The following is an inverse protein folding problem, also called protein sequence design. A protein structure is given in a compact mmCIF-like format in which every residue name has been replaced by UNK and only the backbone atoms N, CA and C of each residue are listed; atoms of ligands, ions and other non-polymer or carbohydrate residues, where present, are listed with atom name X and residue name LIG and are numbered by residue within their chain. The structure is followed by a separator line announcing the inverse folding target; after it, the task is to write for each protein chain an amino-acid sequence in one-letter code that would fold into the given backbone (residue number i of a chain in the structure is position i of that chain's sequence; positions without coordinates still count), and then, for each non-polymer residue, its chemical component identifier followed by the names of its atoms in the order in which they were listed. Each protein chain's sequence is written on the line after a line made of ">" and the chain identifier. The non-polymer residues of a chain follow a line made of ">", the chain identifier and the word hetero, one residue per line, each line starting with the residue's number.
data_IF_935666815962
#
_entry.id   IF_935666815962
#
_cell.length_a   1.000
_cell.length_b   1.000
_cell.length_c   1.000
_cell.angle_alpha   90.00
_cell.angle_beta   90.00
_cell.angle_gamma   90.00
#
_symmetry.space_group_name_H-M   'P 1'
#
loop_
_entity.id
_entity.type
_entity.pdbx_description
1 polymer ?
#
# COMPACT_ATOMS: atom_id res chain seq x y z
N UNK A 1 -5.41 -10.03 11.26
CA UNK A 1 -4.88 -8.04 11.16
C UNK A 1 -4.06 -8.27 10.03
N UNK A 2 -2.66 -9.39 10.51
CA UNK A 2 -1.52 -9.63 9.81
C UNK A 2 -1.89 -9.56 7.99
N UNK A 3 -2.60 -10.73 8.16
CA UNK A 3 -2.80 -11.29 6.72
C UNK A 3 -3.50 -10.06 5.81
N UNK A 4 -4.55 -9.18 5.87
CA UNK A 4 -5.19 -8.36 5.03
C UNK A 4 -4.42 -7.12 5.06
N UNK A 5 -3.40 -6.42 5.85
CA UNK A 5 -2.37 -5.17 5.80
C UNK A 5 -1.34 -6.06 4.95
N UNK A 6 -0.80 -7.27 5.07
CA UNK A 6 0.26 -7.75 3.90
C UNK A 6 -0.34 -8.10 2.64
N UNK A 7 -1.69 -8.25 2.16
CA UNK A 7 -2.06 -8.29 0.58
C UNK A 7 -2.26 -6.75 0.73
N UNK A 8 -3.09 -5.64 1.67
CA UNK A 8 -2.99 -4.26 0.82
C UNK A 8 -1.75 -3.77 0.78
N UNK A 9 -0.61 -3.77 1.05
CA UNK A 9 0.79 -3.42 0.80
C UNK A 9 1.11 -4.12 0.05
N UNK A 10 0.52 -5.50 -0.17
CA UNK A 10 1.81 -6.19 -1.54
C UNK A 10 0.69 -5.44 -2.86
N UNK A 11 -0.46 -5.32 -3.03
CA UNK A 11 -0.99 -4.49 -4.20
C UNK A 11 -0.84 -2.55 -3.78
N UNK A 12 -0.21 -2.47 -3.52
CA UNK A 12 0.60 -1.07 -3.18
C UNK A 12 1.28 -0.79 -3.76
N UNK A 13 2.43 -1.60 -3.59
CA UNK A 13 3.18 -2.05 -4.21
C UNK A 13 3.61 -2.48 -5.48
N UNK A 14 2.73 -3.25 -6.04
CA UNK A 14 2.46 -3.75 -7.23
C UNK A 14 2.18 -2.95 -8.33
N UNK A 15 1.06 -2.20 -7.71
CA UNK A 15 0.79 -0.81 -8.49
C UNK A 15 1.51 0.04 -8.39
N UNK A 16 2.79 0.50 -8.14
CA UNK A 16 3.45 1.54 -7.73
C UNK A 16 4.80 0.78 -8.48
N UNK A 17 5.51 -0.33 -8.98
CA UNK A 17 5.59 -0.84 -9.76
C UNK A 17 5.64 -0.91 -10.84
N UNK A 18 4.17 -1.62 -11.37
CA UNK A 18 3.25 -1.13 -12.78
C UNK A 18 3.33 0.85 -13.09
N UNK A 19 4.03 1.70 -12.44
CA UNK A 19 3.83 2.90 -12.61
C UNK A 19 5.65 3.06 -12.68
N UNK A 20 6.47 2.01 -12.66
CA UNK A 20 8.37 2.84 -12.97
C UNK A 20 8.62 2.95 -11.43
N UNK A 21 7.72 3.29 -10.56
CA UNK A 21 8.52 3.43 -9.21
C UNK A 21 9.36 2.35 -8.80
N UNK A 22 10.47 2.64 -7.87
CA UNK A 22 10.91 1.91 -6.75
C UNK A 22 10.86 2.37 -5.56
N UNK A 23 10.06 2.98 -5.22
CA UNK A 23 9.58 2.95 -3.70
C UNK A 23 8.09 3.47 -3.68
N UNK A 24 7.06 3.51 -2.38
CA UNK A 24 6.53 4.21 -1.63
C UNK A 24 6.11 4.78 -0.65
N UNK A 25 6.73 6.16 -0.69
CA UNK A 25 6.91 7.14 0.66
C UNK A 25 4.98 7.50 1.08
N UNK A 26 5.12 7.87 2.47
CA UNK A 26 3.98 8.62 3.03
C UNK A 26 3.43 7.17 3.40
N UNK A 27 3.65 6.23 3.65
CA UNK A 27 2.60 4.81 3.17
C UNK A 27 1.60 5.39 4.67
N UNK A 28 -0.23 5.44 4.32
CA UNK A 28 -0.44 5.41 5.29
C UNK A 28 -2.05 4.47 5.50
N UNK A 29 -2.27 3.68 6.86
CA UNK A 29 -3.38 2.13 6.56
C UNK A 29 -4.52 2.80 7.10
N UNK A 30 -5.12 2.81 6.85
CA UNK A 30 -6.62 2.63 7.30
C UNK A 30 -7.77 1.49 7.74
N UNK A 31 -8.28 0.98 8.60
CA UNK A 31 -8.97 0.18 9.11
C UNK A 31 -10.25 0.21 9.44
N UNK A 32 -11.06 0.04 9.03
CA UNK A 32 -12.25 0.60 8.97
C UNK A 32 -13.09 -1.14 9.02
N UNK A 33 -14.46 -0.78 10.54
CA UNK A 33 -15.16 -2.57 10.54
C UNK A 33 -16.61 -1.75 9.95
N UNK A 34 -16.88 -2.55 8.57
CA UNK A 34 -18.21 -2.48 7.90
C UNK A 34 -18.74 -3.75 8.44
N UNK A 35 -20.09 -3.00 8.79
CA UNK A 35 -21.10 -4.75 9.16
C UNK A 35 -19.84 -6.17 9.46
N UNK A 36 -19.79 -5.86 10.67
CA UNK A 36 -18.50 -6.62 10.72
C UNK A 36 -17.61 -7.46 10.29
N UNK A 37 -16.88 -6.82 9.35
CA UNK A 37 -16.07 -7.24 8.47
C UNK A 37 -14.96 -6.06 9.00
N UNK A 38 -13.80 -6.56 8.87
CA UNK A 38 -12.61 -5.55 8.83
C UNK A 38 -11.99 -5.22 7.46
N UNK A 39 -11.94 -3.79 6.80
CA UNK A 39 -11.23 -3.71 5.81
C UNK A 39 -10.45 -2.64 6.22
N UNK A 40 -8.95 -2.88 5.50
CA UNK A 40 -7.70 -2.96 5.57
C UNK A 40 -7.50 -2.04 4.38
N UNK A 41 -7.25 -0.80 4.01
CA UNK A 41 -6.95 0.55 2.84
C UNK A 41 -5.75 0.91 3.27
N UNK A 42 -4.85 0.84 2.22
CA UNK A 42 -3.08 1.53 2.45
C UNK A 42 -3.63 2.77 1.18
N UNK A 43 -2.63 3.34 1.48
CA UNK A 43 -2.20 4.43 0.53
C UNK A 43 -1.24 5.09 0.20
N UNK A 44 -0.58 5.19 0.05
CA UNK A 44 0.96 6.27 -0.41
C UNK A 44 1.34 7.03 -2.01
N UNK A 45 2.26 7.49 -1.94
CA UNK A 45 3.06 8.30 -2.95
C UNK A 45 4.13 7.11 -3.74
N UNK A 46 3.83 6.54 -4.64
CA UNK A 46 5.02 6.38 -5.70
C UNK A 46 5.95 7.36 -6.05
N UNK A 47 7.14 6.79 -6.13
CA UNK A 47 8.27 7.85 -6.27
C UNK A 47 9.23 6.59 -6.78
N UNK A 48 9.88 7.85 -8.30
CA UNK A 48 11.36 7.02 -8.40
C UNK A 48 12.35 7.74 -8.12
N UNK A 49 13.43 7.33 -7.33
CA UNK A 49 14.75 7.81 -7.42
C UNK A 49 16.18 6.99 -8.14
N UNK A 50 16.87 8.09 -8.82
CA UNK A 50 17.81 7.00 -9.40
C UNK A 50 18.90 7.13 -8.16
N UNK A 51 19.74 6.19 -7.70
CA UNK A 51 21.09 6.27 -7.08
C UNK A 51 22.12 6.55 -7.81
N UNK A 52 22.71 7.48 -7.77
CA UNK A 52 23.63 8.20 -8.43
C UNK A 52 25.19 7.66 -7.30
#
# INVERSE_FOLDING_TARGET
>A
LGKARDIALRELEERAAEKGANAVVGVDLDYEVINNMLMVSASGTAVSFDEQ
#
